data_IF_213235586367
#
_entry.id   IF_213235586367
#
_cell.length_a   1.000
_cell.length_b   1.000
_cell.length_c   1.000
_cell.angle_alpha   90.00
_cell.angle_beta   90.00
_cell.angle_gamma   90.00
#
_symmetry.space_group_name_H-M   'P 1'
#
loop_
_entity.id
_entity.type
_entity.pdbx_description
1 polymer ?
#
# COMPACT_ATOMS: atom_id res chain seq x y z
N UNK A 1 -18.23 8.59 -26.65
CA UNK A 1 -18.80 8.83 -25.37
C UNK A 1 -18.39 9.66 -24.87
N UNK A 2 -19.23 10.29 -23.94
CA UNK A 2 -18.93 11.75 -22.51
C UNK A 2 -18.59 10.79 -22.10
N UNK A 3 -16.99 11.20 -21.67
CA UNK A 3 -16.23 11.21 -20.65
C UNK A 3 -17.72 11.58 -18.90
N UNK A 4 -18.12 10.30 -18.54
CA UNK A 4 -19.40 10.59 -17.31
C UNK A 4 -18.25 11.67 -16.33
N UNK A 5 -18.61 13.06 -15.90
CA UNK A 5 -17.68 13.24 -15.06
C UNK A 5 -17.66 12.74 -13.48
N UNK A 6 -16.40 12.37 -13.03
CA UNK A 6 -16.32 12.06 -11.69
C UNK A 6 -16.66 12.96 -10.79
N UNK A 7 -17.86 12.68 -10.10
CA UNK A 7 -17.93 13.80 -8.76
C UNK A 7 -17.80 12.75 -7.37
N UNK A 8 -17.48 12.12 -7.17
CA UNK A 8 -17.72 11.38 -6.40
C UNK A 8 -16.74 10.15 -5.96
N UNK A 9 -15.88 10.55 -5.09
CA UNK A 9 -14.72 8.94 -5.22
C UNK A 9 -14.67 8.74 -3.76
N UNK A 10 -14.57 7.13 -3.84
CA UNK A 10 -14.50 6.07 -2.70
C UNK A 10 -13.17 5.66 -3.07
N UNK A 11 -12.81 5.68 -1.39
CA UNK A 11 -10.68 5.46 -1.56
C UNK A 11 -11.04 3.91 -0.42
N UNK A 12 -10.74 3.04 -1.03
CA UNK A 12 -10.69 1.59 0.07
C UNK A 12 -8.99 1.32 0.15
N UNK A 13 -8.18 0.89 1.31
CA UNK A 13 -7.24 0.31 1.05
C UNK A 13 -6.35 0.02 2.54
N UNK A 14 -5.12 0.03 2.55
CA UNK A 14 -4.21 0.34 3.49
C UNK A 14 -3.13 1.37 3.73
N UNK A 15 -2.40 0.67 3.89
CA UNK A 15 -1.10 2.18 4.26
C UNK A 15 -0.57 2.36 2.91
N UNK A 16 -0.82 2.06 2.20
CA UNK A 16 -0.58 2.14 0.52
C UNK A 16 -1.38 3.45 0.02
N UNK A 17 -2.58 2.86 0.45
CA UNK A 17 -3.38 4.49 0.28
C UNK A 17 -3.83 5.63 1.34
N UNK A 18 -3.18 5.11 2.44
CA UNK A 18 -3.67 6.17 3.87
C UNK A 18 -2.17 7.02 4.10
N UNK A 19 -1.42 7.22 3.63
CA UNK A 19 -0.49 7.36 3.35
C UNK A 19 0.60 7.82 4.77
N UNK A 20 0.55 6.69 5.76
CA UNK A 20 1.10 6.75 7.23
C UNK A 20 2.10 8.20 7.44
N UNK A 21 2.66 8.88 7.75
CA UNK A 21 4.04 9.60 8.24
C UNK A 21 3.76 11.19 6.90
N UNK A 22 3.08 10.93 6.54
CA UNK A 22 2.98 12.38 5.90
C UNK A 22 1.76 13.01 6.30
N UNK A 23 2.17 14.30 6.18
CA UNK A 23 1.48 15.71 7.23
C UNK A 23 1.06 16.54 5.89
N UNK A 24 -0.64 17.17 6.33
CA UNK A 24 -1.12 17.28 7.47
C UNK A 24 -1.79 15.56 7.73
N UNK A 25 -1.81 15.28 9.28
CA UNK A 25 -2.45 14.29 9.10
C UNK A 25 -4.57 14.26 9.20
N UNK A 26 -4.70 13.62 8.38
CA UNK A 26 -6.38 13.48 8.39
C UNK A 26 -7.31 12.64 9.55
N UNK A 27 -6.31 11.69 9.76
CA UNK A 27 -6.90 10.97 11.01
C UNK A 27 -5.69 9.66 11.76
N UNK A 28 -5.76 10.27 12.66
CA UNK A 28 -4.65 9.58 13.41
C UNK A 28 -4.86 8.14 13.59
N UNK A 29 -6.06 7.87 14.18
CA UNK A 29 -6.35 6.72 14.35
C UNK A 29 -6.20 5.59 13.04
N UNK A 30 -6.01 5.86 11.88
CA UNK A 30 -6.25 5.00 11.00
C UNK A 30 -5.08 5.08 10.04
N UNK A 31 -4.04 6.28 10.48
CA UNK A 31 -2.70 6.59 10.57
C UNK A 31 -2.91 7.02 8.81
N UNK A 32 -4.13 8.07 8.56
CA UNK A 32 -4.03 8.41 7.01
C UNK A 32 -3.62 9.99 6.89
N UNK A 33 -3.02 10.57 6.02
CA UNK A 33 -2.74 11.79 5.60
C UNK A 33 -3.97 12.36 4.89
N UNK A 34 -4.29 14.23 4.86
CA UNK A 34 -5.28 14.70 3.90
C UNK A 34 -3.27 14.71 2.79
N UNK A 35 -2.69 14.34 2.82
CA UNK A 35 -2.04 14.60 1.67
C UNK A 35 -2.12 13.28 0.92
N UNK A 36 -2.47 11.90 0.83
CA UNK A 36 -2.43 10.98 0.04
C UNK A 36 -2.99 10.85 -0.88
N UNK A 37 -2.96 10.09 -1.95
CA UNK A 37 -2.60 9.72 -3.39
C UNK A 37 -4.67 10.24 -3.65
N UNK A 38 -5.23 9.89 -2.60
CA UNK A 38 -7.04 10.07 -2.46
C UNK A 38 -7.70 11.27 -2.40
N UNK A 39 -6.71 11.90 -1.85
CA UNK A 39 -6.97 13.66 -1.52
C UNK A 39 -6.73 14.41 -3.13
N UNK A 40 -5.70 13.82 -3.32
CA UNK A 40 -4.61 14.55 -4.53
C UNK A 40 -5.23 14.16 -5.60
N UNK A 41 -5.99 13.58 -5.96
CA UNK A 41 -6.96 12.73 -7.24
C UNK A 41 -8.63 13.76 -7.09
N UNK A 42 -8.60 13.79 -5.49
CA UNK A 42 -10.00 14.23 -5.33
C UNK A 42 -10.27 15.83 -5.75
N UNK A 43 -8.72 16.16 -5.17
CA UNK A 43 -8.51 17.88 -5.51
C UNK A 43 -8.07 17.97 -7.10
N UNK A 44 -7.65 17.23 -8.02
CA UNK A 44 -7.24 17.36 -9.24
C UNK A 44 -8.55 17.28 -10.17
N UNK A 45 -9.67 16.56 -9.56
CA UNK A 45 -10.81 16.18 -10.40
C UNK A 45 -11.79 17.00 -9.82
N UNK A 46 -11.41 17.89 -8.71
CA UNK A 46 -12.79 18.58 -7.96
C UNK A 46 -13.94 18.02 -8.01
N UNK A 47 -13.36 16.88 -7.02
CA UNK A 47 -14.97 15.68 -6.82
C UNK A 47 -14.51 15.68 -4.67
N UNK A 48 -15.87 15.09 -4.76
CA UNK A 48 -16.05 15.05 -3.46
C UNK A 48 -14.87 13.67 -2.81
N UNK A 49 -14.48 13.15 -1.93
CA UNK A 49 -14.05 11.82 -1.56
C UNK A 49 -14.78 11.51 -0.23
N UNK A 50 -14.68 10.60 -0.47
CA UNK A 50 -14.74 9.51 1.02
C UNK A 50 -13.38 8.92 1.40
N UNK A 51 -12.73 8.74 1.82
CA UNK A 51 -11.28 8.13 2.41
C UNK A 51 -12.03 7.07 3.59
N UNK A 52 -11.57 5.88 3.19
CA UNK A 52 -11.86 5.12 4.34
C UNK A 52 -10.56 3.99 4.32
N UNK A 53 -9.46 4.19 3.75
CA UNK A 53 -8.21 3.89 4.05
C UNK A 53 -7.60 4.15 5.66
N UNK A 54 -7.28 2.27 5.78
CA UNK A 54 -6.44 2.38 6.82
C UNK A 54 -5.75 1.67 6.94
N UNK A 55 -4.59 2.06 7.99
CA UNK A 55 -2.97 1.62 7.40
C UNK A 55 -3.44 0.33 8.46
N UNK A 56 -2.89 -1.03 7.41
CA UNK A 56 -2.80 -2.30 7.73
C UNK A 56 -3.87 -2.91 7.55
N UNK A 57 -4.49 -2.65 6.69
CA UNK A 57 -5.77 -3.07 6.51
C UNK A 57 -5.31 -4.13 5.39
N UNK A 58 -6.32 -5.51 5.12
CA UNK A 58 -6.00 -6.71 4.56
C UNK A 58 -6.95 -6.91 3.76
N UNK A 59 -7.72 -7.78 2.71
CA UNK A 59 -8.24 -7.97 1.33
C UNK A 59 -10.17 -8.35 3.02
N UNK A 60 -9.43 -8.83 3.85
CA UNK A 60 -10.51 -9.30 4.60
C UNK A 60 -11.44 -8.44 5.21
N UNK A 61 -9.66 -7.98 6.06
CA UNK A 61 -10.86 -6.08 6.76
C UNK A 61 -11.50 -5.16 6.21
N UNK A 62 -10.96 -5.38 4.54
CA UNK A 62 -12.49 -4.39 3.60
C UNK A 62 -13.51 -4.80 3.33
N UNK A 63 -13.86 -6.28 3.67
CA UNK A 63 -14.91 -6.74 3.26
C UNK A 63 -15.87 -6.91 4.52
N UNK A 64 -15.52 -7.60 5.65
CA UNK A 64 -16.24 -8.88 6.64
C UNK A 64 -15.91 -8.50 8.04
N UNK A 65 -14.60 -8.41 8.29
CA UNK A 65 -13.75 -8.83 9.35
C UNK A 65 -13.67 -7.22 10.04
N UNK A 66 -13.69 -6.73 10.86
CA UNK A 66 -13.00 -5.43 12.16
C UNK A 66 -11.68 -5.35 11.94
N UNK A 67 -11.30 -4.25 11.78
CA UNK A 67 -9.85 -4.05 11.55
C UNK A 67 -9.11 -3.44 12.97
N UNK A 68 -8.39 -4.44 13.66
CA UNK A 68 -7.44 -4.02 15.18
C UNK A 68 -6.31 -2.99 14.40
N UNK A 69 -6.59 -1.68 14.83
CA UNK A 69 -5.17 -0.97 14.79
C UNK A 69 -5.09 -0.27 15.99
N UNK A 70 -3.62 -0.86 16.82
CA UNK A 70 -3.57 -0.31 18.37
C UNK A 70 -4.54 -0.52 18.89
N UNK A 71 -5.18 0.78 19.43
CA UNK A 71 -5.89 0.95 20.46
C UNK A 71 -7.30 1.00 19.88
N UNK A 72 -7.68 1.07 18.62
CA UNK A 72 -8.60 0.97 17.77
C UNK A 72 -9.49 -0.01 16.72
N UNK A 73 -10.69 -0.31 16.96
CA UNK A 73 -11.22 -1.06 16.18
C UNK A 73 -11.82 -0.22 14.94
N UNK A 74 -12.17 -0.63 13.64
CA UNK A 74 -12.48 0.03 12.30
C UNK A 74 -13.85 -1.00 11.75
N UNK A 75 -14.42 -0.69 11.61
CA UNK A 75 -15.29 -1.65 10.36
C UNK A 75 -14.94 -1.65 9.26
N UNK A 76 -15.61 -2.79 8.84
CA UNK A 76 -15.22 -3.69 7.29
C UNK A 76 -15.59 -1.95 6.50
N UNK A 77 -14.06 -1.69 5.69
CA UNK A 77 -14.46 -0.29 4.93
C UNK A 77 -15.43 -0.34 3.75
N UNK A 78 -16.21 -1.62 3.50
CA UNK A 78 -17.30 -1.58 2.69
C UNK A 78 -18.57 -1.14 3.79
N UNK A 79 -18.54 -1.38 4.59
CA UNK A 79 -19.74 -0.74 5.57
C UNK A 79 -20.15 0.49 5.41
N UNK A 80 -19.08 1.44 4.92
CA UNK A 80 -19.12 2.92 5.09
C UNK A 80 -19.21 3.22 3.19
N UNK A 81 -19.37 2.41 2.29
CA UNK A 81 -18.96 2.71 1.41
C UNK A 81 -20.03 3.34 0.64
N UNK A 82 -20.03 4.67 -0.10
CA UNK A 82 -21.06 5.30 -0.66
C UNK A 82 -21.81 4.86 -1.57
N UNK A 83 -22.96 4.56 -1.77
CA UNK A 83 -23.69 4.04 -2.96
C UNK A 83 -23.83 4.57 -3.97
N UNK A 84 -23.35 6.10 -4.18
CA UNK A 84 -23.36 6.86 -5.35
C UNK A 84 -21.70 7.58 -5.56
N UNK A 85 -20.57 6.98 -5.34
CA UNK A 85 -19.51 6.55 -5.79
C UNK A 85 -19.35 6.58 -7.52
N UNK A 86 -18.77 7.60 -7.94
CA UNK A 86 -18.79 7.62 -9.33
C UNK A 86 -17.34 6.70 -9.73
N UNK A 87 -15.88 6.72 -8.92
CA UNK A 87 -14.90 6.53 -8.89
C UNK A 87 -14.72 5.76 -7.50
N UNK A 88 -14.02 4.31 -8.01
CA UNK A 88 -13.81 3.45 -6.40
C UNK A 88 -11.99 2.96 -6.66
N UNK A 89 -11.14 3.76 -5.77
CA UNK A 89 -9.81 3.04 -5.71
C UNK A 89 -9.58 2.21 -4.77
N UNK A 90 -9.18 1.30 -5.08
CA UNK A 90 -8.64 0.16 -4.59
C UNK A 90 -6.77 -0.22 -4.58
N UNK A 91 -6.15 -0.36 -3.02
CA UNK A 91 -5.00 -0.64 -2.56
C UNK A 91 -4.79 -1.14 -1.78
N UNK A 92 -4.88 -2.32 -1.67
CA UNK A 92 -4.85 -3.83 -0.80
C UNK A 92 -4.23 -4.79 -1.15
N UNK A 93 -3.59 -5.57 -0.22
CA UNK A 93 -3.37 -6.84 -0.47
C UNK A 93 -1.45 -7.34 -0.33
N UNK A 94 -0.80 -6.32 -0.19
CA UNK A 94 0.61 -6.46 0.25
C UNK A 94 0.61 -6.76 1.87
N UNK A 95 -0.77 -6.10 2.94
CA UNK A 95 -0.64 -7.28 3.82
C UNK A 95 -1.19 -8.73 3.97
N UNK A 96 -1.65 -9.08 3.14
CA UNK A 96 -2.21 -10.59 3.11
C UNK A 96 -1.00 -11.43 2.79
N UNK A 97 0.31 -10.91 2.25
CA UNK A 97 1.75 -11.51 1.91
C UNK A 97 2.76 -11.13 2.96
N UNK A 98 2.34 -10.39 4.15
CA UNK A 98 3.37 -9.70 5.09
C UNK A 98 4.22 -8.53 4.18
N UNK A 99 4.05 -7.98 3.06
CA UNK A 99 5.07 -7.36 2.51
C UNK A 99 5.85 -6.05 3.21
N UNK A 100 5.30 -5.38 3.67
CA UNK A 100 6.04 -3.70 4.19
C UNK A 100 6.14 -3.79 5.84
N UNK A 101 5.13 -5.15 6.86
CA UNK A 101 5.25 -5.28 7.80
C UNK A 101 6.87 -6.04 8.12
N UNK A 102 6.79 -7.04 6.97
CA UNK A 102 8.07 -7.64 6.94
C UNK A 102 9.31 -7.14 6.59
N UNK A 103 9.41 -6.19 5.64
CA UNK A 103 10.09 -4.47 5.18
C UNK A 103 10.47 -4.05 6.80
N UNK A 104 9.94 -3.18 7.16
CA UNK A 104 10.23 -2.98 8.72
C UNK A 104 10.76 -3.89 9.49
N UNK A 105 10.10 -4.88 9.80
CA UNK A 105 10.35 -5.87 10.83
C UNK A 105 12.31 -6.20 10.63
N UNK A 106 12.74 -6.36 9.60
CA UNK A 106 13.89 -6.46 8.72
C UNK A 106 14.72 -5.68 8.75
N UNK A 107 14.11 -4.38 8.46
CA UNK A 107 15.28 -2.97 8.33
C UNK A 107 15.11 -2.78 9.86
N UNK A 108 14.68 -3.32 11.02
CA UNK A 108 14.83 -2.11 12.35
C UNK A 108 15.96 -3.65 12.94
N UNK A 109 15.64 -5.16 12.41
CA UNK A 109 16.54 -6.40 12.75
C UNK A 109 18.24 -5.75 12.03
N UNK A 110 18.25 -5.26 11.12
CA UNK A 110 19.62 -4.80 10.59
C UNK A 110 19.91 -3.60 11.39
N UNK A 111 19.27 -2.74 11.85
CA UNK A 111 19.74 -0.96 12.43
C UNK A 111 19.87 -1.74 14.09
N UNK A 112 19.33 -2.82 14.77
CA UNK A 112 19.47 -3.35 16.02
C UNK A 112 21.35 -4.46 15.74
N UNK A 113 21.30 -4.91 14.97
CA UNK A 113 22.71 -5.88 14.79
C UNK A 113 23.53 -5.06 14.67
N UNK A 114 23.70 -3.87 14.53
CA UNK A 114 24.76 -2.70 14.22
C UNK A 114 25.13 -2.80 15.30
N UNK A 115 24.68 -2.84 16.72
CA UNK A 115 25.36 -2.34 17.67
C UNK A 115 24.78 -3.80 19.15
N UNK A 116 26.19 -3.69 19.64
CA UNK A 116 26.41 -4.78 20.70
C UNK A 116 25.55 -4.61 21.43
N UNK A 117 24.55 -4.39 21.81
CA UNK A 117 23.66 -3.97 23.01
C UNK A 117 22.09 -4.49 22.29
N UNK A 118 21.90 -3.99 21.47
CA UNK A 118 20.44 -4.64 20.62
C UNK A 118 21.02 -5.65 20.12
N UNK A 119 22.28 -6.00 19.50
CA UNK A 119 22.18 -7.41 18.33
C UNK A 119 21.43 -8.67 18.70
N UNK A 120 21.03 -9.24 20.01
CA UNK A 120 20.19 -9.96 20.64
C UNK A 120 18.78 -9.63 19.93
N UNK A 121 18.32 -8.67 20.12
CA UNK A 121 17.56 -7.91 19.76
C UNK A 121 17.03 -8.24 18.21
N UNK A 122 17.69 -7.61 17.71
CA UNK A 122 18.07 -7.64 15.94
C UNK A 122 18.06 -9.42 15.25
N UNK A 123 18.89 -10.10 16.28
CA UNK A 123 18.84 -11.98 15.62
C UNK A 123 17.16 -12.27 16.25
N UNK A 124 16.71 -11.76 16.86
CA UNK A 124 15.22 -12.50 17.05
C UNK A 124 14.22 -11.97 15.65
N UNK A 125 14.73 -10.86 16.03
CA UNK A 125 13.57 -10.31 14.90
C UNK A 125 13.77 -10.76 12.70
N UNK A 126 15.34 -11.09 13.06
CA UNK A 126 15.61 -11.64 11.54
C UNK A 126 15.19 -13.23 11.58
N UNK A 127 14.53 -13.70 12.85
CA UNK A 127 14.48 -15.63 12.58
C UNK A 127 13.09 -15.67 11.64
N UNK A 128 12.57 -14.87 11.29
CA UNK A 128 11.21 -15.32 10.66
C UNK A 128 11.70 -14.97 8.87
N UNK A 129 12.71 -14.11 8.70
CA UNK A 129 13.03 -13.57 7.07
C UNK A 129 11.94 -13.02 6.45
N UNK A 130 12.10 -13.53 5.21
CA UNK A 130 11.63 -12.49 4.29
C UNK A 130 10.25 -13.54 4.13
N UNK A 131 9.08 -13.07 3.97
CA UNK A 131 8.01 -13.96 3.28
C UNK A 131 8.07 -14.83 2.42
N UNK A 132 7.80 -16.04 2.31
CA UNK A 132 7.96 -16.90 0.50
C UNK A 132 6.68 -17.12 0.54
N UNK A 133 5.49 -16.42 0.32
CA UNK A 133 4.28 -16.95 -0.38
C UNK A 133 4.40 -18.08 -1.34
N UNK A 134 3.69 -18.96 -1.06
CA UNK A 134 3.25 -19.87 -1.73
C UNK A 134 2.09 -19.80 -3.03
N UNK A 135 2.25 -20.32 -4.32
CA UNK A 135 1.33 -19.94 -5.29
C UNK A 135 0.11 -19.78 -4.78
N UNK A 136 -0.53 -21.13 -3.65
CA UNK A 136 -2.01 -21.21 -3.50
C UNK A 136 -2.43 -19.82 -2.20
N UNK A 137 -1.14 -19.35 -1.21
CA UNK A 137 -0.84 -17.77 -0.92
C UNK A 137 -1.33 -16.35 -1.96
N UNK A 138 -0.88 -16.66 -2.88
CA UNK A 138 -0.81 -15.62 -4.02
C UNK A 138 -2.29 -15.72 -4.94
N UNK A 139 -2.60 -16.98 -5.06
CA UNK A 139 -4.01 -17.07 -5.67
C UNK A 139 -5.13 -17.01 -4.47
N UNK A 140 -4.85 -17.13 -2.95
CA UNK A 140 -6.09 -16.52 -2.23
C UNK A 140 -5.95 -15.24 -1.96
N UNK A 141 -4.68 -14.42 -2.12
CA UNK A 141 -4.53 -12.86 -1.92
C UNK A 141 -5.37 -12.09 -2.96
N UNK A 142 -5.42 -12.92 -4.68
CA UNK A 142 -6.09 -12.58 -5.47
C UNK A 142 -6.82 -12.50 -5.88
N UNK A 143 -7.92 -13.62 -5.24
CA UNK A 143 -8.84 -13.68 -5.12
C UNK A 143 -9.86 -13.47 -4.18
N UNK A 144 -9.19 -12.82 -2.62
CA UNK A 144 -9.57 -11.56 -1.76
C UNK A 144 -9.75 -10.76 -2.49
N UNK A 145 -8.77 -10.10 -3.16
CA UNK A 145 -9.13 -9.21 -3.91
C UNK A 145 -10.05 -8.65 -5.57
N UNK A 146 -10.07 -9.73 -5.86
CA UNK A 146 -11.28 -9.94 -6.80
C UNK A 146 -12.49 -10.15 -6.25
N UNK A 147 -12.51 -10.11 -4.63
CA UNK A 147 -14.02 -10.03 -3.63
C UNK A 147 -14.19 -8.79 -3.65
N UNK A 148 -13.18 -7.96 -3.26
CA UNK A 148 -13.33 -6.98 -2.86
C UNK A 148 -14.10 -6.07 -3.65
N UNK A 149 -13.25 -6.31 -4.89
CA UNK A 149 -13.71 -5.73 -5.80
C UNK A 149 -15.47 -5.68 -6.28
N UNK A 150 -15.81 -7.29 -6.73
CA UNK A 150 -17.27 -7.49 -6.65
C UNK A 150 -18.43 -6.83 -5.71
N UNK A 151 -17.78 -6.71 -4.51
CA UNK A 151 -18.55 -6.23 -2.88
C UNK A 151 -18.92 -4.71 -3.91
N UNK A 152 -17.97 -4.03 -3.72
CA UNK A 152 -17.73 -2.71 -4.41
C UNK A 152 -19.04 -2.92 -5.51
N UNK A 153 -18.78 -3.42 -6.33
CA UNK A 153 -19.65 -3.37 -7.77
C UNK A 153 -21.47 -3.27 -7.22
N UNK A 154 -21.68 -4.29 -5.99
CA UNK A 154 -22.45 -4.99 -5.72
C UNK A 154 -23.60 -3.49 -4.87
N UNK A 155 -22.52 -2.82 -4.27
CA UNK A 155 -23.14 -1.60 -3.21
C UNK A 155 -23.06 -0.56 -4.07
N UNK A 156 -22.22 -0.09 -4.94
CA UNK A 156 -22.04 1.23 -5.82
C UNK A 156 -22.30 0.70 -6.99
N UNK A 157 -23.48 0.96 -7.44
CA UNK A 157 -23.82 -0.05 -9.14
C UNK A 157 -23.54 1.53 -10.09
N UNK A 158 -22.74 1.18 -11.19
CA UNK A 158 -21.91 1.97 -11.62
C UNK A 158 -20.77 2.51 -11.40
N UNK A 159 -20.10 2.43 -9.72
CA UNK A 159 -18.98 2.65 -9.98
C UNK A 159 -18.01 2.23 -10.82
N UNK A 160 -17.18 3.28 -11.31
CA UNK A 160 -15.81 2.94 -12.00
C UNK A 160 -14.96 2.43 -11.21
N UNK A 161 -14.06 0.94 -10.87
CA UNK A 161 -13.47 0.23 -10.55
C UNK A 161 -12.07 0.33 -10.38
N UNK A 162 -11.32 1.26 -9.96
CA UNK A 162 -9.44 0.85 -9.98
C UNK A 162 -8.87 0.35 -9.36
N UNK A 163 -8.12 -0.91 -9.74
CA UNK A 163 -7.17 -1.52 -8.37
C UNK A 163 -5.84 -0.45 -8.88
N UNK A 164 -5.07 0.07 -7.85
CA UNK A 164 -3.74 0.41 -7.77
C UNK A 164 -3.23 -0.32 -7.35
N UNK A 165 -2.12 -1.00 -7.32
CA UNK A 165 -1.20 -1.86 -7.13
C UNK A 165 0.16 -1.07 -6.75
N UNK A 166 1.08 -1.89 -5.78
CA UNK A 166 1.97 -0.96 -4.91
C UNK A 166 3.61 -0.60 -5.72
N UNK A 167 3.67 0.64 -5.55
CA UNK A 167 5.43 1.02 -5.49
C UNK A 167 6.30 0.76 -5.19
N UNK A 168 7.33 0.41 -6.27
CA UNK A 168 8.38 -0.54 -6.66
C UNK A 168 9.08 -0.09 -5.00
N UNK A 169 9.42 -0.72 -4.02
CA UNK A 169 10.40 -0.09 -3.13
C UNK A 169 11.93 -0.49 -3.35
N UNK A 170 12.36 -2.22 -3.39
CA UNK A 170 12.96 -2.39 -3.54
C UNK A 170 13.42 -2.80 -5.13
N UNK A 171 13.91 -1.98 -6.01
CA UNK A 171 14.23 -1.51 -7.25
C UNK A 171 15.79 -2.74 -7.97
N UNK A 172 16.11 -2.01 -8.69
CA UNK A 172 17.66 -2.56 -9.69
C UNK A 172 18.24 -2.13 -9.12
N UNK A 173 18.63 -1.02 -8.78
CA UNK A 173 19.78 0.10 -7.95
C UNK A 173 19.44 0.37 -6.44
N UNK A 174 18.57 -0.29 -6.20
CA UNK A 174 18.50 -0.51 -4.40
C UNK A 174 19.56 -1.35 -4.01
N UNK A 175 20.71 -0.94 -3.01
CA UNK A 175 21.80 -1.86 -2.63
C UNK A 175 22.06 -0.93 -0.81
N UNK A 176 22.51 -2.27 -0.12
CA UNK A 176 22.52 -2.36 1.19
C UNK A 176 23.28 -0.31 1.52
N UNK A 177 22.37 -0.09 2.56
CA UNK A 177 22.44 1.27 3.45
C UNK A 177 21.78 1.43 4.39
N UNK A 178 21.97 2.76 4.98
CA UNK A 178 21.18 3.52 6.40
C UNK A 178 19.40 3.29 5.91
N UNK A 179 18.90 3.32 5.15
CA UNK A 179 17.90 3.46 4.70
C UNK A 179 17.27 1.85 4.17
N UNK A 180 18.23 0.63 3.82
CA UNK A 180 18.14 0.20 3.47
C UNK A 180 19.01 -1.37 4.03
N UNK A 181 18.82 -1.57 5.26
CA UNK A 181 19.74 -1.97 6.03
C UNK A 181 19.56 -3.55 5.93
N UNK A 182 19.54 -4.21 4.69
CA UNK A 182 19.58 -5.47 4.00
C UNK A 182 20.81 -5.59 2.92
N UNK A 183 21.35 -7.16 3.15
CA UNK A 183 21.85 -7.43 2.95
C UNK A 183 21.33 -7.75 0.95
N UNK A 184 22.43 -7.93 0.35
CA UNK A 184 21.94 -8.58 -0.85
C UNK A 184 20.80 -9.61 -1.19
N UNK A 185 21.57 -10.71 -0.66
CA UNK A 185 20.27 -12.58 -0.41
C UNK A 185 18.72 -11.58 -0.10
N UNK A 186 18.38 -10.46 1.09
CA UNK A 186 17.13 -10.18 1.18
C UNK A 186 16.63 -8.93 0.56
N UNK A 187 17.74 -8.26 -0.24
CA UNK A 187 16.97 -7.72 -1.25
C UNK A 187 16.68 -8.41 -2.32
N UNK A 188 17.07 -9.45 -2.91
CA UNK A 188 16.57 -10.60 -3.76
C UNK A 188 15.34 -10.95 -3.60
N UNK A 189 14.90 -11.36 -2.09
CA UNK A 189 14.18 -11.97 -1.35
C UNK A 189 12.74 -10.58 -1.45
N UNK A 190 13.46 -9.36 -1.14
CA UNK A 190 12.23 -8.40 -1.11
C UNK A 190 11.66 -8.66 -2.43
N UNK A 191 12.30 -8.23 -3.91
CA UNK A 191 11.92 -8.07 -5.13
C UNK A 191 11.08 -9.00 -5.69
N UNK A 192 11.38 -10.49 -5.43
CA UNK A 192 10.38 -11.82 -5.48
C UNK A 192 9.20 -11.27 -4.58
N UNK A 193 9.38 -11.00 -3.62
CA UNK A 193 7.88 -10.74 -2.66
C UNK A 193 6.98 -9.67 -3.36
N UNK A 194 7.73 -8.29 -3.52
CA UNK A 194 7.04 -6.95 -4.53
C UNK A 194 6.49 -7.80 -5.61
N UNK A 195 7.28 -8.43 -6.59
CA UNK A 195 7.00 -9.43 -8.00
C UNK A 195 5.34 -10.08 -7.45
N UNK A 196 5.46 -10.43 -6.40
CA UNK A 196 3.92 -11.73 -6.22
C UNK A 196 3.33 -10.83 -5.76
N UNK A 197 3.17 -9.47 -5.18
CA UNK A 197 2.58 -8.47 -5.05
C UNK A 197 1.92 -7.77 -6.65
N UNK A 198 2.64 -7.54 -7.25
CA UNK A 198 1.50 -7.10 -8.22
C UNK A 198 1.35 -8.00 -9.24
N UNK A 199 1.96 -9.29 -8.55
CA UNK A 199 1.36 -10.63 -9.52
C UNK A 199 -0.53 -10.68 -8.94
N UNK A 200 -0.69 -10.55 -7.76
CA UNK A 200 -2.17 -10.42 -6.88
C UNK A 200 -2.98 -9.46 -7.81
N UNK A 201 -2.27 -8.33 -7.89
CA UNK A 201 -3.26 -7.43 -8.29
C UNK A 201 -3.52 -7.85 -9.90
N UNK A 202 -2.81 -8.15 -11.09
CA UNK A 202 -2.80 -8.47 -12.34
C UNK A 202 -3.89 -9.42 -11.86
N UNK A 203 -3.82 -10.63 -11.65
CA UNK A 203 -4.73 -12.35 -11.31
C UNK A 203 -5.62 -11.29 -11.17
N UNK A 204 -5.87 -10.58 -9.62
CA UNK A 204 -7.55 -10.16 -9.37
C UNK A 204 -8.44 -8.65 -10.53
N UNK A 205 -7.42 -7.80 -10.89
CA UNK A 205 -7.61 -6.64 -12.33
C UNK A 205 -8.38 -8.17 -13.37
N UNK A 206 -8.13 -9.71 -13.79
CA UNK A 206 -8.14 -10.83 -14.41
C UNK A 206 -9.23 -10.99 -14.02
N UNK A 207 -9.60 -11.76 -12.70
CA UNK A 207 -10.79 -12.18 -12.53
C UNK A 207 -12.17 -11.69 -12.16
N UNK A 208 -11.94 -10.40 -11.97
CA UNK A 208 -12.73 -9.24 -11.70
C UNK A 208 -13.34 -8.43 -12.78
N UNK A 209 -12.42 -8.46 -13.89
CA UNK A 209 -12.78 -6.93 -14.52
C UNK A 209 -12.13 -5.90 -14.29
N UNK A 210 -11.81 -5.65 -13.35
CA UNK A 210 -11.74 -3.96 -12.71
C UNK A 210 -10.16 -3.68 -13.62
N UNK A 211 -10.22 -2.19 -13.61
CA UNK A 211 -9.11 -1.31 -14.66
C UNK A 211 -8.02 -1.45 -13.08
N UNK A 212 -6.55 -1.64 -13.97
CA UNK A 212 -5.60 -1.94 -13.13
C UNK A 212 -4.83 -0.90 -13.43
N UNK A 213 -4.09 0.26 -12.70
CA UNK A 213 -2.83 1.09 -12.44
C UNK A 213 -1.61 0.68 -11.97
N UNK A 214 -0.74 0.33 -12.83
CA UNK A 214 0.41 -0.70 -12.42
C UNK A 214 1.84 0.24 -12.39
N UNK A 215 1.45 0.69 -11.02
CA UNK A 215 2.55 1.57 -10.28
C UNK A 215 3.65 1.30 -10.00
N UNK A 216 3.77 -0.18 -9.63
CA UNK A 216 5.18 -1.64 -9.32
C UNK A 216 5.95 -0.74 -10.93
N UNK A 217 5.43 -1.34 -11.84
CA UNK A 217 6.19 -1.19 -13.27
C UNK A 217 6.45 0.49 -13.89
N UNK A 218 5.54 1.67 -13.00
CA UNK A 218 5.94 3.06 -13.61
C UNK A 218 6.57 2.93 -12.84
N UNK A 219 6.68 2.88 -10.87
CA UNK A 219 8.05 3.63 -9.85
C UNK A 219 9.05 2.53 -9.86
N UNK A 220 9.80 2.33 -11.31
CA UNK A 220 10.56 0.78 -10.79
C UNK A 220 11.86 1.81 -10.94
N UNK A 221 12.18 2.97 -11.75
CA UNK A 221 13.36 3.98 -11.36
C UNK A 221 12.95 4.62 -10.53
N UNK A 222 11.59 4.60 -9.72
CA UNK A 222 11.90 5.43 -8.67
C UNK A 222 11.95 4.59 -7.24
N UNK A 223 12.30 3.56 -7.27
CA UNK A 223 12.71 3.10 -5.84
C UNK A 223 13.40 3.56 -5.05
N UNK A 224 13.55 3.04 -3.60
CA UNK A 224 14.74 3.62 -2.80
C UNK A 224 16.39 2.98 -3.50
N UNK A 225 17.32 4.03 -3.16
CA UNK A 225 18.49 4.19 -4.27
C UNK A 225 18.76 5.04 -5.52
N UNK A 226 17.51 5.65 -6.15
CA UNK A 226 17.21 6.19 -7.40
C UNK A 226 17.72 7.35 -7.01
N UNK A 227 17.72 8.55 -7.81
CA UNK A 227 18.04 9.57 -7.14
C UNK A 227 16.74 10.78 -6.94
N UNK A 228 15.46 10.43 -7.28
CA UNK A 228 14.34 10.71 -7.04
C UNK A 228 13.28 9.55 -6.43
N UNK A 229 13.60 9.25 -5.15
CA UNK A 229 12.84 7.63 -4.88
C UNK A 229 11.23 8.43 -4.63
N UNK A 230 10.52 7.07 -4.71
CA UNK A 230 9.14 7.87 -4.45
C UNK A 230 8.15 7.07 -3.33
N UNK A 231 9.07 6.65 -2.71
CA UNK A 231 9.27 5.52 -1.21
C UNK A 231 10.25 6.32 -0.39
N UNK A 232 9.53 5.75 0.90
CA UNK A 232 10.87 6.23 2.33
C UNK A 232 11.18 5.13 2.59
N UNK A 233 13.05 5.17 2.91
CA UNK A 233 13.30 3.99 3.56
C UNK A 233 13.07 3.90 5.09
N UNK A 234 14.20 3.31 5.40
CA UNK A 234 13.74 2.94 7.22
C UNK A 234 14.13 4.42 7.73
N UNK A 235 14.13 5.09 8.74
CA UNK A 235 14.18 6.72 9.10
C UNK A 235 15.45 6.85 9.87
N UNK A 236 16.29 7.70 10.10
CA UNK A 236 17.50 7.67 11.00
C UNK A 236 16.86 7.93 12.25
N UNK A 237 16.24 8.36 12.77
CA UNK A 237 15.34 8.32 13.90
C UNK A 237 14.28 7.58 14.01
N UNK A 238 14.33 6.30 15.08
CA UNK A 238 13.17 5.34 15.28
C UNK A 238 12.35 6.10 16.04
N UNK A 239 11.74 7.62 15.82
CA UNK A 239 10.38 7.92 17.03
C UNK A 239 9.05 7.02 15.81
N UNK A 240 8.02 7.11 16.78
CA UNK A 240 6.77 6.54 15.90
C UNK A 240 6.22 6.68 14.87
N UNK A 241 6.35 8.43 14.72
CA UNK A 241 5.76 8.94 12.85
C UNK A 241 6.31 8.45 11.97
N UNK A 242 7.66 8.79 12.23
CA UNK A 242 8.60 8.25 11.45
C UNK A 242 8.56 6.84 10.69
N UNK A 243 8.45 5.77 11.92
CA UNK A 243 8.78 4.60 11.61
C UNK A 243 7.35 4.38 11.02
N UNK A 244 6.03 5.01 10.82
CA UNK A 244 4.99 4.02 10.43
C UNK A 244 5.06 4.90 8.70
N UNK A 245 6.04 5.80 8.03
CA UNK A 245 6.20 6.11 6.89
C UNK A 245 7.64 5.11 6.04
N UNK A 246 8.10 4.02 7.30
CA UNK A 246 9.31 3.57 6.34
C UNK A 246 8.82 2.74 5.29
N UNK A 247 9.36 2.54 4.37
CA UNK A 247 8.97 1.79 3.08
C UNK A 247 7.63 2.19 2.27
N UNK A 248 7.35 3.21 2.96
CA UNK A 248 5.84 3.51 2.12
C UNK A 248 6.08 4.55 1.14
N UNK A 249 4.91 5.10 0.22
CA UNK A 249 4.90 6.41 -0.88
C UNK A 249 5.50 7.27 0.50
N UNK A 250 6.20 8.18 -0.11
CA UNK A 250 6.52 9.81 0.70
C UNK A 250 4.87 10.83 -0.95
N UNK A 251 5.71 12.01 -0.39
CA UNK A 251 4.76 12.59 -1.03
C UNK A 251 5.07 13.13 -2.67
N UNK A 252 5.92 12.80 -2.66
CA UNK A 252 6.01 12.31 -4.33
C UNK A 252 5.76 11.17 -5.17
N UNK A 253 5.88 10.01 -4.63
CA UNK A 253 4.86 9.21 -4.54
C UNK A 253 3.47 9.11 -4.63
N UNK A 254 3.09 9.46 -3.70
CA UNK A 254 1.98 10.18 -3.81
C UNK A 254 0.99 10.80 -4.86
N UNK A 255 2.01 11.61 -5.26
CA UNK A 255 1.22 12.63 -6.05
C UNK A 255 1.45 11.82 -7.75
N UNK A 256 2.43 10.98 -7.50
CA UNK A 256 2.45 10.05 -8.78
C UNK A 256 1.44 8.96 -9.25
N UNK A 257 0.93 8.55 -8.10
CA UNK A 257 0.10 7.39 -7.98
C UNK A 257 -1.38 8.43 -8.60
N UNK A 258 -1.38 9.58 -7.73
CA UNK A 258 -2.84 10.72 -8.47
C UNK A 258 -2.69 11.02 -9.49
N UNK A 259 -1.82 11.38 -10.46
CA UNK A 259 -1.20 11.90 -11.82
C UNK A 259 -1.77 10.57 -12.38
N UNK A 260 -0.97 9.23 -12.40
CA UNK A 260 -1.24 8.22 -13.14
C UNK A 260 -2.78 7.68 -13.00
N UNK A 261 -3.41 7.51 -12.29
CA UNK A 261 -4.98 7.41 -11.81
C UNK A 261 -5.79 9.06 -12.94
N UNK A 262 -5.40 9.82 -12.55
CA UNK A 262 -5.98 10.75 -13.49
C UNK A 262 -5.35 10.68 -14.78
N UNK A 263 -4.81 10.35 -15.26
CA UNK A 263 -4.17 9.98 -17.11
C UNK A 263 -4.44 8.89 -17.57
N UNK A 264 -5.15 7.92 -16.18
CA UNK A 264 -5.74 6.52 -16.79
C UNK A 264 -7.68 6.46 -16.90
N UNK A 265 -8.20 7.75 -16.10
CA UNK A 265 -9.60 7.66 -16.38
C UNK A 265 -10.60 8.59 -17.72
#
# INVERSE_FOLDING_TARGET
MRSERIRHIAALGSSYAAGPGIEPIADQRAHRSSRNYPHLLAEQLGAVLTDLTVSGATTETITSTPQRLMFHTFAPQLDDLPTDADLVTITVGGNDLHYIGSMVRLGLAGRFSSRPLTRPLGAVLKRRGVPRPTEDDIDRAAAGLARVVQEVRGSANGARVVLVDYLTVIGPDTSYGRATPFDEATLDDFRRLGGHVADVFTRAATRSGAELVAMGQRSRDHALGSPQPWVTGLPERLSGSSLMGAFHPNSAGMQAVADAIADHL
#
